data_IF_423994270712
#
_entry.id   IF_423994270712
#
_cell.length_a   1.000
_cell.length_b   1.000
_cell.length_c   1.000
_cell.angle_alpha   90.00
_cell.angle_beta   90.00
_cell.angle_gamma   90.00
#
_symmetry.space_group_name_H-M   'P 1'
#
loop_
_entity.id
_entity.type
_entity.pdbx_description
1 polymer ?
#
# COMPACT_ATOMS: atom_id res chain seq x y z
N UNK A 1 9.87 -22.11 1.98
CA UNK A 1 10.46 -22.67 3.16
C UNK A 1 9.99 -21.42 4.50
N UNK A 2 9.99 -22.12 5.36
CA UNK A 2 10.25 -20.93 6.62
C UNK A 2 11.55 -20.75 7.02
N UNK A 3 12.08 -19.57 6.50
CA UNK A 3 13.39 -19.09 6.59
C UNK A 3 13.45 -17.52 7.29
N UNK A 4 12.79 -16.85 7.20
CA UNK A 4 12.46 -15.38 7.83
C UNK A 4 11.92 -15.27 8.96
N UNK A 5 12.67 -14.09 9.87
CA UNK A 5 11.69 -14.26 10.91
C UNK A 5 10.66 -12.50 10.53
N UNK A 6 10.92 -11.93 9.35
CA UNK A 6 10.65 -10.72 8.97
C UNK A 6 10.56 -10.47 7.70
N UNK A 7 9.41 -9.54 6.85
CA UNK A 7 9.53 -9.62 5.51
C UNK A 7 9.41 -8.15 5.44
N UNK A 8 9.97 -7.29 4.41
CA UNK A 8 9.55 -5.80 4.40
C UNK A 8 9.61 -5.45 3.39
N UNK A 9 8.37 -4.27 2.77
CA UNK A 9 8.01 -3.90 1.36
C UNK A 9 7.60 -2.38 1.77
N UNK A 10 8.14 -1.41 0.65
CA UNK A 10 8.15 -0.33 1.07
C UNK A 10 7.67 0.08 -0.05
N UNK A 11 6.20 0.74 -0.86
CA UNK A 11 5.88 0.90 -1.85
C UNK A 11 5.49 0.37 -2.95
N UNK A 12 6.18 -1.24 -2.95
CA UNK A 12 6.54 -2.36 -3.73
C UNK A 12 4.98 -3.08 -3.93
N UNK A 13 4.23 -3.09 -2.90
CA UNK A 13 2.95 -4.05 -2.66
C UNK A 13 2.01 -3.71 -4.13
N UNK A 14 2.00 -2.73 -4.56
CA UNK A 14 0.91 -1.81 -5.03
C UNK A 14 1.68 -2.69 -6.61
N UNK A 15 2.56 -2.86 -6.86
CA UNK A 15 3.50 -3.47 -8.27
C UNK A 15 3.51 -4.77 -8.43
N UNK A 16 2.83 -5.45 -7.28
CA UNK A 16 2.37 -7.21 -7.31
C UNK A 16 0.94 -7.18 -8.68
N UNK A 17 1.77 -8.07 -9.38
CA UNK A 17 0.80 -8.57 -10.54
C UNK A 17 -0.03 -9.50 -9.84
N UNK A 18 0.12 -10.35 -8.90
CA UNK A 18 -1.38 -11.33 -8.14
C UNK A 18 -0.50 -11.16 -6.55
N UNK A 19 -1.22 -10.32 -6.14
CA UNK A 19 -1.21 -9.73 -4.96
C UNK A 19 -1.40 -11.00 -3.89
N UNK A 20 -2.14 -11.91 -4.03
CA UNK A 20 -2.94 -13.54 -3.42
C UNK A 20 -1.91 -14.25 -3.58
N UNK A 21 -1.02 -13.89 -4.76
CA UNK A 21 0.21 -15.34 -4.78
C UNK A 21 1.28 -14.87 -4.59
N UNK A 22 1.71 -13.31 -4.39
CA UNK A 22 2.99 -12.56 -3.72
C UNK A 22 2.75 -12.89 -2.13
N UNK A 23 1.18 -12.45 -1.87
CA UNK A 23 1.19 -12.96 -0.05
C UNK A 23 1.33 -14.17 0.12
N UNK A 24 0.64 -15.76 -0.85
CA UNK A 24 0.84 -16.63 0.27
C UNK A 24 2.61 -17.22 -0.37
N UNK A 25 2.92 -16.48 -0.84
CA UNK A 25 5.00 -16.67 -1.12
C UNK A 25 5.59 -16.08 0.16
N UNK A 26 4.99 -14.77 0.54
CA UNK A 26 5.85 -14.24 1.52
C UNK A 26 5.05 -14.91 3.14
N UNK A 27 3.91 -15.53 3.36
CA UNK A 27 3.45 -16.45 3.99
C UNK A 27 4.27 -17.97 4.23
N UNK A 28 4.50 -18.30 3.07
CA UNK A 28 5.49 -19.51 2.83
C UNK A 28 6.65 -19.49 3.59
N UNK A 29 7.42 -17.98 3.32
CA UNK A 29 8.73 -18.20 3.94
C UNK A 29 9.00 -17.47 5.12
N UNK A 30 7.97 -16.96 5.96
CA UNK A 30 7.94 -16.46 7.15
C UNK A 30 8.39 -18.09 8.15
N UNK A 31 8.85 -17.65 9.12
CA UNK A 31 8.69 -18.92 10.13
C UNK A 31 7.19 -18.46 11.07
N UNK A 32 6.58 -19.47 11.33
CA UNK A 32 5.59 -19.21 12.66
C UNK A 32 6.01 -18.17 13.41
N UNK A 33 5.12 -16.99 13.54
CA UNK A 33 5.50 -16.22 14.06
C UNK A 33 6.03 -14.93 14.42
N UNK A 34 6.31 -14.97 12.42
CA UNK A 34 7.47 -14.40 11.65
C UNK A 34 6.20 -13.21 11.42
N UNK A 35 6.96 -11.99 11.11
CA UNK A 35 5.78 -10.60 10.74
C UNK A 35 6.42 -10.08 9.38
N UNK A 36 5.34 -9.78 8.51
CA UNK A 36 5.31 -8.89 6.94
C UNK A 36 4.62 -7.75 7.60
N UNK A 37 5.55 -6.42 7.46
CA UNK A 37 5.73 -4.97 7.76
C UNK A 37 5.55 -4.56 6.14
N UNK A 38 4.46 -3.96 5.30
CA UNK A 38 4.74 -2.97 4.33
C UNK A 38 4.06 -1.74 4.48
N UNK A 39 4.92 -0.74 3.82
CA UNK A 39 4.44 0.71 3.50
C UNK A 39 4.17 1.17 2.30
N UNK A 40 2.76 1.37 2.21
CA UNK A 40 1.67 2.18 1.19
C UNK A 40 1.26 2.90 1.04
N UNK A 41 1.37 3.71 -0.05
CA UNK A 41 0.76 5.15 -0.36
C UNK A 41 -0.51 5.00 -0.43
N UNK A 42 -1.79 5.81 0.50
CA UNK A 42 -2.99 5.32 0.24
C UNK A 42 -3.83 6.36 0.34
N UNK A 43 -5.33 6.45 0.19
CA UNK A 43 -5.90 7.76 0.40
C UNK A 43 -6.79 8.29 1.37
N UNK A 44 -6.39 9.36 1.83
CA UNK A 44 -7.22 9.71 3.12
C UNK A 44 -8.45 9.61 3.14
N UNK A 45 -9.08 9.18 4.11
CA UNK A 45 -10.08 8.57 4.63
C UNK A 45 -10.95 9.49 4.91
N UNK A 46 -10.26 10.35 5.75
CA UNK A 46 -11.23 11.70 6.59
C UNK A 46 -10.92 12.44 6.08
N UNK A 47 -12.16 13.13 6.21
CA UNK A 47 -12.21 14.91 5.89
C UNK A 47 -11.67 15.69 7.20
N UNK A 48 -11.11 16.84 6.39
CA UNK A 48 -10.70 17.74 5.15
C UNK A 48 -9.48 16.69 4.81
N UNK A 49 -8.72 16.08 4.68
CA UNK A 49 -7.71 15.65 4.58
C UNK A 49 -7.96 14.78 2.76
N UNK A 50 -9.37 14.28 2.94
CA UNK A 50 -9.57 13.67 1.77
C UNK A 50 -9.56 14.55 1.02
N UNK A 51 -10.49 15.45 0.61
CA UNK A 51 -10.76 16.03 -0.20
C UNK A 51 -9.72 16.89 -1.01
N UNK A 52 -8.73 17.70 0.39
CA UNK A 52 -7.81 18.20 -0.23
C UNK A 52 -6.41 17.54 -1.05
N UNK A 53 -6.79 16.17 -0.42
CA UNK A 53 -5.60 14.70 -1.23
C UNK A 53 -6.24 15.06 -2.93
N UNK A 54 -7.82 14.89 -2.87
CA UNK A 54 -8.41 15.14 -4.09
C UNK A 54 -8.07 15.89 -5.26
N UNK A 55 -8.35 17.34 -4.30
CA UNK A 55 -7.94 18.56 -5.39
C UNK A 55 -6.54 18.19 -5.81
N UNK A 56 -5.83 18.00 -4.74
CA UNK A 56 -3.91 17.50 -5.00
C UNK A 56 -4.02 16.91 -6.08
N UNK A 57 -4.08 15.68 -6.16
CA UNK A 57 -4.48 15.13 -6.99
C UNK A 57 -4.52 15.05 -8.08
N UNK A 58 -5.78 15.70 -8.40
CA UNK A 58 -6.38 16.05 -9.42
C UNK A 58 -6.14 17.36 -10.34
N UNK A 59 -5.48 18.11 -9.94
CA UNK A 59 -5.35 19.41 -10.23
C UNK A 59 -3.60 20.13 -9.99
N UNK A 60 -3.17 19.60 -8.99
CA UNK A 60 -1.93 20.05 -8.62
C UNK A 60 -0.68 19.17 -9.49
N UNK A 61 -1.07 17.94 -8.94
CA UNK A 61 0.30 17.20 -9.10
C UNK A 61 0.48 16.64 -10.55
N UNK A 62 -0.77 16.88 -11.73
CA UNK A 62 -0.38 16.98 -13.39
C UNK A 62 0.29 18.01 -13.39
N UNK A 63 -0.05 18.93 -12.88
CA UNK A 63 0.88 20.59 -13.64
C UNK A 63 2.11 19.88 -12.80
N UNK A 64 2.47 19.98 -11.67
CA UNK A 64 4.18 19.52 -11.61
C UNK A 64 4.35 18.44 -12.41
N UNK A 65 4.29 17.37 -13.06
CA UNK A 65 4.37 16.22 -13.55
C UNK A 65 4.96 17.39 -14.90
N UNK A 66 3.92 17.80 -15.68
CA UNK A 66 3.84 18.41 -16.49
C UNK A 66 4.95 19.86 -16.81
N UNK A 67 5.47 20.51 -15.29
CA UNK A 67 6.74 21.23 -15.30
C UNK A 67 8.02 20.73 -15.91
N UNK A 68 8.01 19.67 -14.88
CA UNK A 68 9.16 18.87 -14.80
C UNK A 68 9.64 17.58 -15.90
N UNK A 69 8.45 17.37 -16.14
CA UNK A 69 8.24 16.74 -17.33
C UNK A 69 8.94 15.73 -18.08
N UNK A 70 9.72 14.68 -17.94
CA UNK A 70 10.14 13.51 -18.73
C UNK A 70 9.51 12.38 -18.53
N UNK A 71 8.43 11.84 -17.04
CA UNK A 71 7.78 11.34 -16.83
C UNK A 71 6.41 11.53 -16.68
N UNK A 72 5.68 12.12 -17.89
CA UNK A 72 4.41 12.63 -17.67
C UNK A 72 3.47 11.67 -17.08
N UNK A 73 3.57 10.73 -17.86
CA UNK A 73 2.72 9.05 -17.68
C UNK A 73 2.85 8.80 -16.20
N UNK A 74 3.76 8.60 -15.88
CA UNK A 74 4.02 8.14 -14.54
C UNK A 74 3.59 8.88 -13.01
N UNK A 75 3.44 10.05 -13.20
CA UNK A 75 2.88 11.00 -12.39
C UNK A 75 1.66 10.83 -12.84
N UNK A 76 0.90 10.98 -13.59
CA UNK A 76 -0.48 11.24 -14.02
C UNK A 76 -0.99 9.01 -13.77
N UNK A 77 -0.02 8.29 -14.00
CA UNK A 77 -0.68 6.84 -13.08
C UNK A 77 -0.66 6.85 -11.62
N UNK A 78 0.47 7.60 -11.19
CA UNK A 78 0.44 7.37 -9.60
C UNK A 78 -1.00 7.86 -8.84
N UNK A 79 -1.77 8.74 -9.28
CA UNK A 79 -2.95 8.93 -8.62
C UNK A 79 -3.56 8.14 -8.23
N UNK A 80 -4.23 7.54 -9.99
CA UNK A 80 -5.20 6.38 -10.14
C UNK A 80 -4.58 4.77 -9.91
N UNK A 81 -3.36 4.60 -9.24
CA UNK A 81 -3.00 3.83 -9.27
C UNK A 81 -2.84 3.33 -7.66
N UNK A 82 -3.13 4.75 -6.86
CA UNK A 82 -3.33 4.75 -5.44
C UNK A 82 -4.45 4.91 -5.12
N UNK A 83 -5.45 5.14 -5.64
CA UNK A 83 -6.63 5.10 -5.46
C UNK A 83 -7.74 3.81 -6.21
N UNK A 84 -6.66 2.72 -7.08
CA UNK A 84 -7.33 2.00 -7.20
C UNK A 84 -7.03 0.56 -6.73
N UNK A 85 -5.66 0.73 -5.59
CA UNK A 85 -4.98 -0.22 -4.95
C UNK A 85 -6.06 -0.53 -3.69
N UNK A 86 -6.09 -1.59 -3.13
CA UNK A 86 -7.12 -1.84 -1.77
C UNK A 86 -5.76 -1.28 -0.72
N UNK A 87 -6.99 -0.37 0.26
CA UNK A 87 -6.36 -0.24 1.98
C UNK A 87 -7.51 -0.54 2.66
N UNK A 88 -6.84 -0.35 3.68
CA UNK A 88 -7.25 -0.30 5.09
C UNK A 88 -8.17 -1.32 5.82
N UNK A 89 -9.25 -1.50 5.44
CA UNK A 89 -9.77 -2.26 6.21
C UNK A 89 -9.94 -3.65 4.82
N UNK A 90 -9.90 -3.20 3.44
CA UNK A 90 -9.89 -4.33 2.45
C UNK A 90 -8.83 -5.31 1.99
N UNK A 91 -7.36 -4.08 2.61
CA UNK A 91 -6.44 -4.41 2.48
C UNK A 91 -5.96 -5.87 4.00
N UNK A 92 -6.96 -5.63 5.03
CA UNK A 92 -6.64 -6.28 6.18
C UNK A 92 -7.64 -7.67 5.98
N UNK A 93 -8.42 -7.69 4.93
CA UNK A 93 -9.55 -8.90 4.62
C UNK A 93 -8.52 -9.25 3.82
N UNK A 94 -7.89 -8.90 2.78
CA UNK A 94 -6.68 -9.63 1.69
C UNK A 94 -5.96 -10.36 2.90
N UNK A 95 -5.36 -9.91 3.53
CA UNK A 95 -4.40 -10.31 4.40
C UNK A 95 -4.89 -12.02 5.32
N UNK A 96 -5.78 -11.24 5.62
CA UNK A 96 -6.48 -12.51 6.72
C UNK A 96 -6.90 -13.54 5.64
N UNK A 97 -7.32 -13.63 4.36
CA UNK A 97 -8.00 -14.46 3.25
C UNK A 97 -6.66 -15.50 3.21
N UNK A 98 -4.96 -14.80 3.14
CA UNK A 98 -4.35 -15.42 2.27
C UNK A 98 -3.51 -16.39 3.82
N UNK A 99 -3.95 -16.21 4.94
CA UNK A 99 -3.15 -16.61 6.22
C UNK A 99 -2.65 -15.86 7.54
N UNK A 100 -2.58 -14.67 6.91
CA UNK A 100 -2.03 -13.77 8.23
C UNK A 100 -3.14 -13.90 9.53
N UNK A 101 -2.48 -13.38 10.61
CA UNK A 101 -3.29 -13.49 11.46
C UNK A 101 -2.62 -11.64 12.12
N UNK A 102 -3.45 -11.30 13.53
CA UNK A 102 -3.30 -10.61 13.87
C UNK A 102 -2.58 -8.95 13.52
N UNK A 103 -3.81 -8.67 12.16
CA UNK A 103 -3.63 -7.69 11.14
C UNK A 103 -3.68 -6.30 12.00
N UNK A 104 -2.83 -5.20 11.53
CA UNK A 104 -2.76 -4.12 12.07
C UNK A 104 -2.37 -3.31 10.92
N UNK A 105 -3.39 -1.84 11.48
CA UNK A 105 -2.65 -0.67 10.61
C UNK A 105 -2.00 0.03 11.16
N UNK A 106 -1.54 1.06 10.37
CA UNK A 106 -1.12 2.43 11.23
C UNK A 106 -0.60 3.43 9.97
N UNK A 107 -1.89 5.09 9.95
CA UNK A 107 -1.64 5.32 9.51
C UNK A 107 -0.73 6.78 9.81
N UNK A 108 -0.39 7.30 8.70
CA UNK A 108 1.03 8.67 8.30
C UNK A 108 0.52 9.29 7.70
N UNK A 109 1.31 10.90 8.09
CA UNK A 109 1.03 11.84 7.36
C UNK A 109 -0.99 11.96 7.21
N UNK A 110 -1.28 12.28 7.64
CA UNK A 110 -3.05 12.53 8.18
C UNK A 110 -3.48 11.68 6.89
N UNK A 111 -2.82 10.03 6.42
CA UNK A 111 -3.98 8.78 5.98
C UNK A 111 -3.05 8.65 4.53
N UNK A 112 -2.09 9.68 4.44
CA UNK A 112 -1.41 9.33 2.68
C UNK A 112 -0.36 8.33 3.03
N UNK A 113 0.02 7.81 3.96
CA UNK A 113 0.67 6.84 3.76
C UNK A 113 0.44 5.66 5.21
N UNK A 114 0.17 4.01 5.01
CA UNK A 114 -0.41 3.00 5.98
C UNK A 114 0.79 2.49 5.76
N UNK A 115 1.18 1.89 7.35
CA UNK A 115 2.07 0.42 7.51
C UNK A 115 0.90 -0.36 8.13
N UNK A 116 1.14 -1.78 7.40
CA UNK A 116 0.20 -2.62 7.12
C UNK A 116 1.22 -3.92 7.98
N UNK A 117 0.84 -4.36 9.19
CA UNK A 117 1.87 -5.62 10.09
C UNK A 117 0.81 -6.50 10.12
N UNK A 118 1.49 -7.95 9.84
CA UNK A 118 0.64 -9.01 9.34
C UNK A 118 1.75 -9.57 10.32
N UNK A 119 1.03 -11.25 11.12
CA UNK A 119 1.92 -12.06 11.54
C UNK A 119 1.57 -13.52 11.25
N UNK A 120 2.19 -14.28 10.74
CA UNK A 120 2.20 -15.49 10.74
C UNK A 120 1.47 -16.68 11.40
#
# INVERSE_FOLDING_TARGET
>A
EASFDAVTAAFGVRNFENIDKSFGEILRVLKPGGVFLFLELTTPEKTPMKELFSLYSKYVMPLLSNSVATEQRAYRYLPESIAAFPQGREMMLILKKNGFRNIRLRRFTLGIATLYIAEK
#
